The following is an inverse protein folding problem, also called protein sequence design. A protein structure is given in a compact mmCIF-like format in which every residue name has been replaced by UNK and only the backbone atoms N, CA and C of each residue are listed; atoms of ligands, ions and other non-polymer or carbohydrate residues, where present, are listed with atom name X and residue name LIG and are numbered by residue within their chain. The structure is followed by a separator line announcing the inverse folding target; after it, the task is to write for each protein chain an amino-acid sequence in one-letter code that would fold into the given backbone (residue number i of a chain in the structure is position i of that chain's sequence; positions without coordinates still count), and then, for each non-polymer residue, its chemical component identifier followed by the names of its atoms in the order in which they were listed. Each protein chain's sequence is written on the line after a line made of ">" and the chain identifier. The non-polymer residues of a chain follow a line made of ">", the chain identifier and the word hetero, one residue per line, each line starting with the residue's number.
data_IF_587896302910
#
_entry.id   IF_587896302910
#
_cell.length_a   1.000
_cell.length_b   1.000
_cell.length_c   1.000
_cell.angle_alpha   90.00
_cell.angle_beta   90.00
_cell.angle_gamma   90.00
#
_symmetry.space_group_name_H-M   'P 1'
#
loop_
_entity.id
_entity.type
_entity.pdbx_description
1 polymer ?
#
# COMPACT_ATOMS: atom_id res chain seq x y z
N UNK A 1 22.93 6.98 -1.07
CA UNK A 1 21.89 6.66 -0.19
C UNK A 1 20.63 6.82 -1.64
N UNK A 2 19.97 5.74 -1.73
CA UNK A 2 18.90 5.70 -2.52
C UNK A 2 18.00 7.19 -2.73
N UNK A 3 17.92 7.90 -3.61
CA UNK A 3 16.63 8.80 -3.13
C UNK A 3 15.56 8.33 -3.03
N UNK A 4 14.70 8.18 -1.83
CA UNK A 4 13.44 8.00 -1.93
C UNK A 4 12.44 9.14 -3.36
N UNK A 5 12.03 8.45 -3.83
CA UNK A 5 11.20 9.65 -4.56
C UNK A 5 10.38 10.51 -3.41
N UNK A 6 10.49 12.40 -3.50
CA UNK A 6 9.68 12.98 -2.57
C UNK A 6 8.59 12.49 -1.93
N UNK A 7 7.65 11.94 -3.01
CA UNK A 7 6.21 11.89 -2.75
C UNK A 7 6.02 10.66 -1.97
N UNK A 8 6.83 9.93 -1.30
CA UNK A 8 7.35 9.05 -0.55
C UNK A 8 8.21 8.71 0.42
N UNK A 9 8.59 10.11 0.46
CA UNK A 9 9.39 10.70 1.65
C UNK A 9 8.69 11.22 3.04
N UNK A 10 7.31 11.43 2.72
CA UNK A 10 6.20 12.11 3.34
C UNK A 10 4.74 11.53 3.36
N UNK A 11 5.07 10.21 3.24
CA UNK A 11 3.28 9.99 3.11
C UNK A 11 2.32 9.99 4.63
N UNK A 12 1.72 10.39 4.44
CA UNK A 12 1.28 10.85 5.29
C UNK A 12 -0.07 9.83 5.12
N UNK A 13 -0.29 8.33 5.92
CA UNK A 13 -1.27 7.40 6.20
C UNK A 13 -2.64 7.79 6.99
N UNK A 14 -2.39 9.54 7.82
CA UNK A 14 -3.74 9.48 8.07
C UNK A 14 -4.85 9.94 7.15
N UNK A 15 -3.74 10.85 5.76
CA UNK A 15 -4.97 11.07 4.87
C UNK A 15 -5.88 10.36 3.56
N UNK A 16 -4.72 8.68 4.34
CA UNK A 16 -5.72 7.50 3.17
C UNK A 16 -6.86 7.32 3.77
N UNK A 17 -7.55 7.02 2.75
CA UNK A 17 -9.09 6.11 2.88
C UNK A 17 -9.04 5.03 3.88
N UNK A 18 -9.51 4.57 4.82
CA UNK A 18 -9.94 3.52 5.15
C UNK A 18 -10.26 2.26 3.95
N UNK A 19 -9.88 1.13 4.46
CA UNK A 19 -10.86 -0.25 3.77
C UNK A 19 -11.70 -0.54 4.50
N UNK A 20 -13.49 -0.61 3.69
CA UNK A 20 -14.15 -1.40 4.17
C UNK A 20 -13.76 -2.67 4.18
N UNK A 21 -13.39 -3.21 5.70
CA UNK A 21 -13.03 -4.69 5.90
C UNK A 21 -14.42 -5.32 5.88
N UNK A 22 -15.47 -5.14 6.21
CA UNK A 22 -16.22 -5.89 6.30
C UNK A 22 -17.93 -6.36 5.03
N UNK A 23 -16.68 -6.17 3.88
CA UNK A 23 -16.94 -6.55 2.49
C UNK A 23 -16.08 -7.22 1.76
N UNK A 24 -15.09 -7.36 2.54
CA UNK A 24 -14.25 -8.73 2.09
C UNK A 24 -14.27 -9.90 2.38
N UNK A 25 -14.47 -10.70 1.36
CA UNK A 25 -13.93 -12.40 1.92
C UNK A 25 -12.74 -12.49 2.87
N UNK A 26 -13.01 -13.37 3.81
CA UNK A 26 -11.67 -14.20 4.45
C UNK A 26 -10.53 -13.92 3.83
N UNK A 27 -10.28 -14.39 3.15
CA UNK A 27 -8.98 -14.57 1.77
C UNK A 27 -8.53 -13.62 1.55
N UNK A 28 -9.58 -12.17 0.64
CA UNK A 28 -8.95 -11.08 0.54
C UNK A 28 -8.86 -10.28 1.83
N UNK A 29 -9.03 -10.21 3.07
CA UNK A 29 -8.95 -9.50 3.97
C UNK A 29 -7.58 -9.86 4.18
N UNK A 30 -7.63 -11.22 4.70
CA UNK A 30 -5.55 -11.63 4.87
C UNK A 30 -4.54 -11.10 4.06
N UNK A 31 -4.95 -11.45 2.77
CA UNK A 31 -3.94 -10.92 2.38
C UNK A 31 -4.06 -9.12 2.17
N UNK A 32 -5.21 -8.47 2.23
CA UNK A 32 -5.44 -7.27 2.41
C UNK A 32 -4.35 -6.70 3.49
N UNK A 33 -4.42 -7.43 4.79
CA UNK A 33 -3.79 -7.12 6.00
C UNK A 33 -2.20 -7.36 5.54
N UNK A 34 -1.83 -8.22 4.95
CA UNK A 34 -0.48 -8.43 4.50
C UNK A 34 0.26 -6.72 3.63
N UNK A 35 -0.85 -6.52 2.98
CA UNK A 35 -0.62 -5.24 1.79
C UNK A 35 -0.50 -3.77 2.85
N UNK A 36 -1.38 -3.78 3.89
CA UNK A 36 -1.87 -2.71 4.49
C UNK A 36 -0.21 -2.60 5.46
N UNK A 37 0.16 -3.84 6.23
CA UNK A 37 1.14 -3.65 7.05
C UNK A 37 2.50 -3.59 6.40
N UNK A 38 2.74 -3.67 5.24
CA UNK A 38 4.07 -3.45 4.07
C UNK A 38 4.13 -2.33 3.84
N UNK A 39 2.35 -1.44 3.88
CA UNK A 39 3.05 0.36 3.64
C UNK A 39 3.07 1.13 4.53
N UNK A 40 2.46 -0.11 5.99
CA UNK A 40 2.67 1.03 7.69
C UNK A 40 3.95 0.94 7.94
N UNK A 41 4.56 -0.29 7.20
CA UNK A 41 6.25 -0.47 7.72
C UNK A 41 6.92 0.55 7.31
N UNK A 42 6.51 0.54 5.42
CA UNK A 42 7.43 2.23 4.99
C UNK A 42 7.11 3.12 5.30
N UNK A 43 5.85 3.68 5.75
CA UNK A 43 6.03 4.88 6.12
C UNK A 43 6.06 5.34 7.85
N UNK A 44 7.04 4.22 8.08
CA UNK A 44 6.95 4.45 9.58
C UNK A 44 8.81 4.48 9.41
N UNK A 45 9.46 4.70 8.03
CA UNK A 45 10.47 4.99 7.60
C UNK A 45 11.36 3.74 7.09
N UNK A 46 10.82 1.96 7.91
CA UNK A 46 11.56 0.81 7.65
C UNK A 46 12.18 0.67 6.20
N UNK A 47 13.50 0.08 6.25
CA UNK A 47 13.79 -0.31 4.98
C UNK A 47 12.97 -1.21 3.75
N UNK A 48 13.04 -1.23 2.53
CA UNK A 48 12.30 -1.87 2.14
C UNK A 48 12.45 -3.42 2.18
N UNK A 49 13.79 -3.82 2.36
CA UNK A 49 14.55 -4.47 2.32
C UNK A 49 13.93 -5.88 3.76
N UNK A 50 13.82 -5.07 4.86
CA UNK A 50 12.63 -5.55 6.01
C UNK A 50 12.01 -5.69 6.22
N UNK A 51 11.13 -4.62 5.24
CA UNK A 51 9.57 -5.21 5.02
C UNK A 51 9.28 -6.16 4.28
N UNK A 52 10.36 -6.32 3.23
CA UNK A 52 10.48 -7.53 2.40
C UNK A 52 10.20 -9.07 2.99
N UNK A 53 11.12 -8.73 4.06
CA UNK A 53 11.87 -10.19 4.77
C UNK A 53 10.65 -10.07 5.64
N UNK A 54 10.42 -9.28 6.14
CA UNK A 54 8.72 -9.49 7.50
C UNK A 54 7.20 -9.90 6.82
N UNK A 55 7.02 -9.35 5.34
CA UNK A 55 5.82 -9.20 5.08
C UNK A 55 5.77 -10.31 3.81
N UNK A 56 6.96 -10.68 3.08
CA UNK A 56 6.97 -11.25 2.05
C UNK A 56 6.89 -10.69 0.54
N UNK A 57 6.33 -9.77 0.72
CA UNK A 57 5.95 -8.54 -0.09
C UNK A 57 7.22 -8.10 -1.43
N UNK A 58 7.28 -8.02 -2.40
CA UNK A 58 8.19 -7.53 -3.08
C UNK A 58 8.42 -6.19 -3.17
N UNK A 59 9.69 -5.56 -3.46
CA UNK A 59 10.00 -4.36 -3.62
C UNK A 59 9.42 -3.91 -4.79
N UNK A 60 8.70 -4.54 -5.83
CA UNK A 60 8.02 -3.70 -7.24
C UNK A 60 6.95 -3.69 -7.02
N UNK A 61 6.19 -4.74 -5.96
CA UNK A 61 4.86 -4.56 -5.39
C UNK A 61 4.60 -3.57 -4.21
N UNK A 62 5.56 -3.36 -3.66
CA UNK A 62 5.08 -2.39 -2.78
C UNK A 62 5.24 -0.91 -3.20
N UNK A 63 6.17 -0.48 -4.27
CA UNK A 63 6.20 1.10 -4.75
C UNK A 63 4.65 0.91 -5.87
N UNK A 64 4.00 0.15 -6.57
CA UNK A 64 3.39 -0.13 -7.03
C UNK A 64 2.01 0.20 -6.61
N UNK A 65 1.82 -0.58 -5.24
CA UNK A 65 0.98 -0.02 -4.27
C UNK A 65 1.07 1.58 -3.68
N UNK A 66 2.25 1.92 -3.44
CA UNK A 66 2.39 3.12 -3.19
C UNK A 66 2.07 4.32 -3.94
N UNK A 67 2.45 4.40 -5.20
CA UNK A 67 1.95 4.91 -6.48
C UNK A 67 0.58 5.29 -6.44
N UNK A 68 0.00 3.70 -6.67
CA UNK A 68 -1.58 3.52 -6.73
C UNK A 68 -2.32 4.25 -5.84
N UNK A 69 -1.84 4.32 -4.48
CA UNK A 69 -2.47 4.94 -3.31
C UNK A 69 -2.45 6.10 -3.59
N UNK A 70 -1.28 7.23 -3.77
CA UNK A 70 -1.40 8.22 -4.42
C UNK A 70 -2.09 9.08 -5.34
N UNK A 71 -2.47 7.66 -6.31
CA UNK A 71 -3.65 8.54 -7.44
C UNK A 71 -5.03 9.15 -6.98
N UNK A 72 -4.68 10.24 -7.91
CA UNK A 72 -6.36 10.38 -7.39
C UNK A 72 -7.37 9.79 -8.42
N UNK A 73 -8.60 9.14 -7.33
CA UNK A 73 -9.65 8.65 -7.71
C UNK A 73 -10.63 10.03 -8.04
N UNK A 74 -11.28 9.61 -9.20
CA UNK A 74 -12.44 10.19 -9.82
C UNK A 74 -13.31 11.21 -8.79
N UNK A 75 -13.61 10.79 -7.27
CA UNK A 75 -14.14 10.90 -6.63
C UNK A 75 -13.39 12.27 -6.31
N UNK A 76 -12.63 13.04 -6.56
CA UNK A 76 -11.64 13.84 -5.99
C UNK A 76 -10.37 13.31 -5.06
N UNK A 77 -10.19 12.30 -4.30
CA UNK A 77 -9.75 11.94 -3.34
C UNK A 77 -8.81 11.00 -3.80
N UNK A 78 -7.59 10.89 -2.72
CA UNK A 78 -6.67 9.69 -3.15
C UNK A 78 -7.15 8.53 -3.21
N UNK A 79 -6.47 7.18 -4.04
CA UNK A 79 -7.52 6.32 -3.43
C UNK A 79 -7.08 5.46 -2.27
N UNK A 80 -5.73 5.95 -1.49
CA UNK A 80 -5.32 5.48 -0.17
C UNK A 80 -5.13 3.78 -0.52
N UNK A 81 -5.47 3.10 0.95
CA UNK A 81 -5.53 2.33 0.88
C UNK A 81 -6.43 0.97 0.19
N UNK A 82 -7.59 1.71 -0.34
CA UNK A 82 -8.19 1.08 -1.48
C UNK A 82 -7.76 0.69 -2.56
N UNK A 83 -6.38 1.16 -2.82
CA UNK A 83 -5.84 1.17 -3.74
C UNK A 83 -5.13 -0.97 -3.63
N UNK A 84 -5.37 -1.35 -2.59
CA UNK A 84 -4.63 -2.31 -2.26
C UNK A 84 -5.82 -3.74 -2.46
N UNK A 85 -6.97 -3.50 -2.82
CA UNK A 85 -7.87 -4.39 -2.90
C UNK A 85 -7.88 -5.48 -4.24
N UNK A 86 -7.45 -4.13 -5.31
CA UNK A 86 -7.38 -4.99 -6.59
C UNK A 86 -6.29 -5.79 -7.06
N UNK A 87 -6.80 -6.97 -6.84
CA UNK A 87 -6.18 -8.87 -7.70
C UNK A 87 -7.19 -7.98 -8.91
N UNK A 88 -6.19 -7.79 -9.82
CA UNK A 88 -5.83 -7.72 -11.30
C UNK A 88 -4.78 -8.43 -11.36
N UNK A 89 -4.96 -10.02 -11.02
CA UNK A 89 -3.90 -10.66 -12.02
C UNK A 89 -4.34 -10.15 -13.23
N UNK A 90 -2.86 -9.43 -13.83
CA UNK A 90 -2.73 -9.31 -15.24
C UNK A 90 -2.46 -10.72 -15.97
N UNK A 91 -3.06 -11.08 -16.21
CA UNK A 91 -3.01 -12.26 -17.26
C UNK A 91 -3.18 -11.88 -18.42
#
# INVERSE_FOLDING_TARGET
>A
MPRRKPELQSLDLNAWPSIAWTELDAEVREVTKVRVQAIERYASGESVKEIEKATGVDRRQLYRWLERGLALHPDGRIFGFRALLRYVEVA
#
